data_IF_131113653933
#
_entry.id   IF_131113653933
#
_cell.length_a   1.000
_cell.length_b   1.000
_cell.length_c   1.000
_cell.angle_alpha   90.00
_cell.angle_beta   90.00
_cell.angle_gamma   90.00
#
_symmetry.space_group_name_H-M   'P 1'
#
loop_
_entity.id
_entity.type
_entity.pdbx_description
1 polymer ?
#
# COMPACT_ATOMS: atom_id res chain seq x y z
N UNK A 1 -16.56 8.63 -16.49
CA UNK A 1 -15.27 7.84 -16.01
C UNK A 1 -14.54 9.60 -15.78
N UNK A 2 -13.56 9.46 -14.75
CA UNK A 2 -13.22 8.20 -13.98
C UNK A 2 -13.51 8.46 -12.32
N UNK A 3 -14.04 7.84 -11.50
CA UNK A 3 -13.87 7.67 -10.45
C UNK A 3 -13.07 7.76 -9.24
N UNK A 4 -12.77 8.86 -8.98
CA UNK A 4 -11.32 8.95 -7.94
C UNK A 4 -12.09 8.89 -6.78
N UNK A 5 -11.63 7.56 -6.48
CA UNK A 5 -12.59 7.00 -5.40
C UNK A 5 -11.57 7.34 -4.17
N UNK A 6 -11.47 8.40 -3.44
CA UNK A 6 -10.52 8.88 -2.27
C UNK A 6 -11.44 7.79 -1.08
N UNK A 7 -11.81 6.95 -0.56
CA UNK A 7 -11.89 6.37 0.52
C UNK A 7 -10.96 6.11 1.43
N UNK A 8 -10.78 6.23 2.40
CA UNK A 8 -10.13 5.80 3.55
C UNK A 8 -8.92 6.79 4.26
N UNK A 9 -9.12 8.26 5.03
CA UNK A 9 -8.26 8.93 5.45
C UNK A 9 -8.42 8.25 7.05
N UNK A 10 -9.13 6.79 7.18
CA UNK A 10 -8.44 6.48 8.47
C UNK A 10 -7.97 5.40 8.49
N UNK A 11 -6.84 5.34 7.99
CA UNK A 11 -5.30 4.02 7.71
C UNK A 11 -4.49 5.05 8.16
N UNK A 12 -4.19 5.84 8.98
CA UNK A 12 -3.19 6.85 9.79
C UNK A 12 -2.41 6.19 10.44
N UNK A 13 -2.33 4.78 10.47
CA UNK A 13 -1.08 4.32 11.28
C UNK A 13 -0.57 2.83 10.63
N UNK A 14 -1.29 1.57 10.07
CA UNK A 14 -0.75 0.79 9.63
C UNK A 14 0.41 0.96 8.44
N UNK A 15 0.06 1.71 7.42
CA UNK A 15 0.94 1.44 6.02
C UNK A 15 1.91 2.34 6.39
N UNK A 16 1.92 3.40 6.95
CA UNK A 16 3.30 4.64 7.62
C UNK A 16 4.12 4.06 8.57
N UNK A 17 3.49 3.18 9.30
CA UNK A 17 4.88 1.68 10.19
C UNK A 17 5.54 1.24 9.66
N UNK A 18 5.71 0.96 8.08
CA UNK A 18 6.06 0.17 7.26
C UNK A 18 6.96 1.28 6.00
N UNK A 19 6.44 2.67 5.77
CA UNK A 19 7.19 3.53 5.24
C UNK A 19 7.28 4.57 5.32
N UNK A 20 7.76 5.64 5.00
CA UNK A 20 8.13 7.03 5.21
C UNK A 20 7.30 7.66 4.29
N UNK A 21 6.00 8.75 4.68
CA UNK A 21 5.54 9.36 4.16
C UNK A 21 6.52 10.31 3.50
N UNK A 22 7.36 10.72 2.26
CA UNK A 22 7.95 12.10 2.18
C UNK A 22 7.05 12.72 0.86
N UNK A 23 5.76 12.70 0.66
CA UNK A 23 4.78 13.51 -0.26
C UNK A 23 5.72 14.48 -0.73
N UNK A 24 6.07 14.52 -3.03
CA UNK A 24 5.27 13.27 -3.53
C UNK A 24 5.36 11.96 -3.47
N UNK A 25 6.90 11.63 -2.83
CA UNK A 25 7.54 10.17 -2.38
C UNK A 25 6.87 9.51 -1.26
N UNK A 26 7.12 8.05 -1.49
CA UNK A 26 6.87 7.01 0.06
C UNK A 26 8.42 6.47 -0.66
N UNK A 27 8.99 6.05 0.85
CA UNK A 27 10.29 4.82 1.02
C UNK A 27 9.86 4.29 2.29
N UNK A 28 9.75 2.85 1.39
CA UNK A 28 9.64 1.74 2.16
C UNK A 28 11.05 1.27 3.43
N UNK A 29 10.71 1.17 4.62
CA UNK A 29 11.40 1.07 5.40
C UNK A 29 11.92 -1.03 5.58
N UNK A 30 11.65 -1.52 4.74
CA UNK A 30 12.08 -3.05 4.39
C UNK A 30 13.35 -2.81 2.95
N UNK A 31 12.81 -2.49 2.28
CA UNK A 31 13.57 -2.55 0.57
C UNK A 31 14.64 -1.11 0.26
N UNK A 32 13.95 -0.35 1.28
CA UNK A 32 14.70 1.03 1.18
C UNK A 32 13.93 1.56 -0.39
N UNK A 33 13.36 0.95 -0.93
CA UNK A 33 12.91 1.36 -2.18
C UNK A 33 11.46 2.89 -2.09
N UNK A 34 12.42 3.77 -2.92
CA UNK A 34 11.65 4.83 -2.98
C UNK A 34 10.82 5.10 -3.85
N UNK A 35 9.80 5.70 -4.24
CA UNK A 35 8.87 5.79 -5.64
C UNK A 35 8.69 7.32 -5.55
N UNK A 36 8.67 7.95 -6.65
CA UNK A 36 8.59 9.37 -6.34
C UNK A 36 7.44 9.90 -6.75
N UNK A 37 6.61 8.73 -7.59
CA UNK A 37 4.78 8.84 -8.34
C UNK A 37 3.74 7.48 -6.98
N UNK A 38 3.44 8.06 -6.11
CA UNK A 38 2.00 7.43 -5.24
C UNK A 38 2.48 7.66 -3.87
N UNK A 39 1.49 7.51 -3.40
CA UNK A 39 0.94 7.80 -2.18
C UNK A 39 0.61 6.21 -0.79
N UNK A 40 0.23 6.14 -0.26
CA UNK A 40 -0.15 5.60 0.83
C UNK A 40 -0.59 4.03 -0.11
N UNK A 41 -1.67 4.31 -1.02
CA UNK A 41 -2.16 3.33 -1.58
C UNK A 41 -1.08 2.41 -2.44
N UNK A 42 0.15 3.23 -3.07
CA UNK A 42 1.04 2.40 -3.38
C UNK A 42 2.01 1.33 -2.24
N UNK A 43 2.26 2.22 -1.47
CA UNK A 43 2.71 1.59 -0.17
C UNK A 43 2.37 0.64 -0.05
N UNK A 44 0.89 0.65 0.51
CA UNK A 44 -0.33 -0.87 0.68
C UNK A 44 0.19 -2.23 -0.23
N UNK A 45 0.09 -1.89 -1.56
CA UNK A 45 -0.07 -2.62 -2.65
C UNK A 45 1.71 -3.10 -2.76
N UNK A 46 2.51 -2.13 -2.39
CA UNK A 46 3.98 -2.73 -2.19
C UNK A 46 4.20 -3.92 -0.80
N UNK A 47 3.83 -3.64 -0.05
CA UNK A 47 3.75 -4.41 1.35
C UNK A 47 3.03 -5.58 1.21
N UNK A 48 1.49 -5.65 0.25
CA UNK A 48 0.73 -6.57 0.23
C UNK A 48 1.32 -7.64 -0.82
N UNK A 49 2.84 -7.20 -1.75
CA UNK A 49 2.89 -7.94 -2.68
C UNK A 49 2.12 -8.63 -3.70
N UNK A 50 1.09 -7.17 -3.98
CA UNK A 50 -0.33 -7.20 -4.54
C UNK A 50 -0.39 -6.00 -5.22
N UNK A 51 -0.38 -5.47 -6.55
CA UNK A 51 -0.51 -4.58 -7.66
C UNK A 51 0.48 -4.71 -9.12
N UNK A 52 -0.33 -4.13 -9.76
CA UNK A 52 0.25 -4.54 -11.35
C UNK A 52 1.16 -3.94 -11.78
N UNK A 53 1.36 -2.45 -10.74
CA UNK A 53 2.34 -1.65 -11.38
C UNK A 53 3.28 -0.96 -10.54
N UNK A 54 3.48 -2.14 -9.21
CA UNK A 54 4.11 -1.57 -8.41
C UNK A 54 5.26 -2.73 -7.72
N UNK A 55 6.47 -2.37 -7.52
CA UNK A 55 7.38 -3.81 -6.89
C UNK A 55 7.08 -4.80 -5.95
N UNK A 56 6.88 -5.61 -5.65
CA UNK A 56 6.49 -6.38 -4.74
C UNK A 56 7.76 -5.85 -3.69
N UNK A 57 7.35 -6.45 -2.39
CA UNK A 57 8.70 -5.98 -0.92
C UNK A 57 9.06 -7.43 -0.73
N UNK A 58 9.98 -8.19 -1.06
CA UNK A 58 10.55 -8.99 -0.65
C UNK A 58 11.08 -9.48 1.06
N UNK A 59 11.36 -7.62 1.33
CA UNK A 59 11.97 -8.05 2.32
C UNK A 59 10.62 -8.01 3.63
N UNK A 60 9.89 -7.48 3.01
CA UNK A 60 8.34 -7.36 4.70
C UNK A 60 8.24 -8.94 5.01
N UNK A 61 7.64 -8.75 6.19
CA UNK A 61 7.85 -10.01 7.00
C UNK A 61 6.38 -10.43 6.09
N UNK A 62 6.39 -12.08 6.23
CA UNK A 62 4.94 -12.47 5.82
C UNK A 62 3.92 -12.15 6.54
N UNK A 63 3.98 -11.93 7.93
CA UNK A 63 2.78 -11.65 9.15
C UNK A 63 2.22 -9.91 8.22
N UNK A 64 3.30 -9.39 7.67
CA UNK A 64 2.74 -7.60 7.79
C UNK A 64 2.30 -7.75 6.26
N UNK A 65 3.46 -8.75 5.09
CA UNK A 65 2.29 -9.22 3.50
C UNK A 65 1.01 -9.35 4.07
N UNK A 66 1.15 -10.26 4.69
CA UNK A 66 -0.56 -11.06 4.33
C UNK A 66 -1.64 -10.36 5.30
N UNK A 67 -1.33 -9.46 6.09
CA UNK A 67 -2.40 -8.37 6.75
C UNK A 67 -3.00 -7.22 5.87
N UNK A 68 -1.89 -6.67 5.34
CA UNK A 68 -1.92 -5.73 4.14
C UNK A 68 -2.69 -6.49 2.87
N UNK A 69 -2.25 -7.93 2.69
CA UNK A 69 -3.20 -8.71 1.35
C UNK A 69 -4.31 -8.74 1.84
N UNK A 70 -4.93 -9.17 3.23
CA UNK A 70 -6.15 -9.14 3.69
C UNK A 70 -6.87 -8.37 3.72
N UNK A 71 -6.43 -7.04 3.90
CA UNK A 71 -6.54 -5.51 4.10
C UNK A 71 -7.50 -5.31 2.37
N UNK A 72 -6.28 -5.49 1.39
CA UNK A 72 -6.86 -5.24 -0.04
C UNK A 72 -7.98 -5.91 -0.52
N UNK A 73 -7.90 -7.10 0.04
CA UNK A 73 -8.95 -8.03 -0.52
C UNK A 73 -10.33 -7.94 0.00
N UNK A 74 -10.24 -7.43 1.19
CA UNK A 74 -11.59 -7.20 1.85
C UNK A 74 -11.95 -5.51 0.96
N UNK A 75 -11.36 -4.72 0.71
CA UNK A 75 -11.46 -3.32 0.11
C UNK A 75 -11.88 -3.54 -1.85
N UNK A 76 -11.24 -4.34 -1.87
CA UNK A 76 -11.89 -5.22 -3.39
C UNK A 76 -13.19 -5.62 -3.18
N UNK A 77 -13.47 -6.59 -2.43
CA UNK A 77 -14.38 -7.03 -2.59
C UNK A 77 -15.65 -6.22 -2.44
N UNK A 78 -15.76 -4.98 -1.66
CA UNK A 78 -16.84 -4.21 -1.32
C UNK A 78 -16.74 -3.09 -2.95
N UNK A 79 -15.88 -2.84 -3.55
CA UNK A 79 -16.02 -2.54 -4.60
C UNK A 79 -16.53 -3.28 -6.28
N UNK A 80 -16.87 -4.38 -5.94
CA UNK A 80 -18.01 -5.58 -6.69
C UNK A 80 -19.63 -5.76 -6.21
N UNK A 81 -19.62 -4.71 -5.44
CA UNK A 81 -21.20 -4.76 -5.04
C UNK A 81 -21.74 -3.36 -5.50
#
# INVERSE_FOLDING_TARGET
MESTGTMGDHEKNGVWEHGENSVPRFVCKYCKLERKDGGATRLKEHLAGRGSNVLHCTFVPKDVCEYFRREIDRTKQKTKQ
#
